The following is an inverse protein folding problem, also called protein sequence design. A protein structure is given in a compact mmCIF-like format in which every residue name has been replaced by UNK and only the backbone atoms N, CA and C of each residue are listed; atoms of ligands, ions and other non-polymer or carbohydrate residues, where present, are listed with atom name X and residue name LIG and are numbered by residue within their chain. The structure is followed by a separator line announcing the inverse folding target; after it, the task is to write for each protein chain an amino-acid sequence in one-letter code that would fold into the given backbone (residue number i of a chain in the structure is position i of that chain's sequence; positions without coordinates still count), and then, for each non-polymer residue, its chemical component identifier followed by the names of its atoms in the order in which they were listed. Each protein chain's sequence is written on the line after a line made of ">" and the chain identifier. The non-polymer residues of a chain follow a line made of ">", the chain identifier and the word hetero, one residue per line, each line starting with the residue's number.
data_IF_872651143423
#
_entry.id   IF_872651143423
#
_cell.length_a   1.000
_cell.length_b   1.000
_cell.length_c   1.000
_cell.angle_alpha   90.00
_cell.angle_beta   90.00
_cell.angle_gamma   90.00
#
_symmetry.space_group_name_H-M   'P 1'
#
loop_
_entity.id
_entity.type
_entity.pdbx_description
1 polymer ?
#
# COMPACT_ATOMS: atom_id res chain seq x y z
N UNK A 1 -35.68 18.68 30.23
CA UNK A 1 -34.46 19.28 29.29
C UNK A 1 -33.47 18.47 29.53
N UNK A 2 -32.82 17.46 28.86
CA UNK A 2 -31.62 17.01 28.94
C UNK A 2 -30.43 17.43 28.62
N UNK A 3 -30.02 17.59 29.80
CA UNK A 3 -28.65 18.76 30.24
C UNK A 3 -27.24 17.49 29.76
N UNK A 4 -27.41 18.02 28.34
CA UNK A 4 -25.89 17.22 28.03
C UNK A 4 -24.86 17.72 28.88
N UNK A 5 -24.28 17.32 29.34
CA UNK A 5 -23.04 17.64 30.16
C UNK A 5 -21.59 17.62 29.35
N UNK A 6 -21.33 18.45 29.16
CA UNK A 6 -19.84 17.89 28.13
C UNK A 6 -18.79 17.58 29.09
N UNK A 7 -18.24 16.80 28.59
CA UNK A 7 -16.73 16.26 29.31
C UNK A 7 -15.80 17.69 29.46
N UNK A 8 -16.24 18.02 30.89
CA UNK A 8 -14.71 19.03 30.71
C UNK A 8 -13.51 18.26 31.24
N UNK A 9 -12.53 18.69 29.78
CA UNK A 9 -11.38 18.10 29.49
C UNK A 9 -10.51 18.63 30.91
N UNK A 10 -9.77 17.86 31.62
CA UNK A 10 -8.99 17.80 32.80
C UNK A 10 -8.34 18.61 32.47
N UNK A 11 -7.45 19.69 33.29
CA UNK A 11 -5.99 20.42 33.40
C UNK A 11 -4.85 19.79 32.63
N UNK A 12 -4.68 18.55 32.78
CA UNK A 12 -3.46 17.73 32.01
C UNK A 12 -3.84 17.39 30.70
N UNK A 13 -5.21 17.15 30.36
CA UNK A 13 -5.61 16.91 29.05
C UNK A 13 -5.07 18.41 27.97
N UNK A 14 -5.97 19.28 28.77
CA UNK A 14 -5.95 20.75 27.84
C UNK A 14 -4.52 21.14 27.56
N UNK A 15 -3.47 20.95 28.96
CA UNK A 15 -2.23 21.21 28.39
C UNK A 15 -1.81 20.39 27.73
N UNK A 16 -1.87 19.15 27.30
CA UNK A 16 -1.65 18.13 26.65
C UNK A 16 -1.96 18.72 24.91
N UNK A 17 -3.32 18.83 25.32
CA UNK A 17 -3.40 19.67 23.58
C UNK A 17 -3.23 20.72 23.06
N UNK A 18 -2.49 21.73 23.70
CA UNK A 18 -1.90 22.62 23.89
C UNK A 18 -0.78 22.50 23.12
N UNK A 19 0.30 21.25 23.79
CA UNK A 19 1.69 21.01 23.55
C UNK A 19 1.34 20.24 21.72
N UNK A 20 0.11 19.52 22.03
CA UNK A 20 0.00 18.78 20.38
C UNK A 20 -0.45 19.91 19.29
N UNK A 21 -1.15 21.00 20.06
CA UNK A 21 -1.06 22.36 18.90
C UNK A 21 0.41 22.83 18.23
N UNK A 22 1.16 23.06 19.21
CA UNK A 22 2.28 23.59 19.18
C UNK A 22 3.61 23.39 18.53
N UNK A 23 3.55 21.29 18.78
CA UNK A 23 4.11 21.02 17.34
C UNK A 23 3.73 20.64 16.25
N UNK A 24 2.20 20.49 16.57
CA UNK A 24 1.51 20.66 14.66
C UNK A 24 1.88 22.19 14.03
N UNK A 25 2.30 22.78 14.87
CA UNK A 25 2.21 24.50 14.77
C UNK A 25 3.66 23.92 14.01
N UNK A 26 4.64 23.73 14.94
CA UNK A 26 6.22 24.13 14.21
C UNK A 26 6.18 22.74 12.84
N UNK A 27 5.38 22.04 12.67
CA UNK A 27 5.97 21.24 11.63
C UNK A 27 5.08 21.87 10.53
N UNK A 28 3.92 22.81 10.41
CA UNK A 28 3.37 23.72 9.50
C UNK A 28 4.35 24.53 9.38
N UNK A 29 5.26 25.49 10.48
CA UNK A 29 5.76 26.25 9.96
C UNK A 29 6.88 26.30 8.84
N UNK A 30 7.39 24.90 9.57
CA UNK A 30 8.70 24.35 8.56
C UNK A 30 8.49 24.19 6.63
N UNK A 31 7.23 22.95 7.23
CA UNK A 31 6.46 22.68 5.64
C UNK A 31 6.15 24.18 4.69
N UNK A 32 5.65 25.36 5.32
CA UNK A 32 5.24 26.32 4.71
C UNK A 32 6.76 27.46 4.54
N UNK A 33 7.74 27.64 5.33
CA UNK A 33 8.91 27.91 4.75
C UNK A 33 9.74 27.12 3.89
N UNK A 34 9.92 25.81 3.89
CA UNK A 34 10.58 25.15 2.33
C UNK A 34 9.61 25.03 1.43
N UNK A 35 8.10 25.01 1.74
CA UNK A 35 7.25 25.28 -0.24
C UNK A 35 7.63 27.07 -0.34
N UNK A 36 7.92 27.78 0.32
CA UNK A 36 8.46 29.25 0.04
C UNK A 36 9.86 29.17 -0.81
N UNK A 37 10.88 28.20 -0.78
CA UNK A 37 12.05 28.31 -1.63
C UNK A 37 11.75 27.92 -3.03
N UNK A 38 12.54 28.43 -3.66
CA UNK A 38 12.67 27.86 -5.08
C UNK A 38 12.90 26.07 -4.77
N UNK A 39 12.04 25.38 -5.91
CA UNK A 39 12.15 24.04 -5.92
C UNK A 39 14.37 23.59 -6.57
N UNK A 40 14.72 23.35 -5.73
CA UNK A 40 16.35 22.40 -5.90
C UNK A 40 16.00 21.32 -7.20
N UNK A 41 17.22 21.05 -8.00
CA UNK A 41 16.75 19.89 -8.26
C UNK A 41 16.92 18.71 -7.63
N UNK A 42 17.46 18.85 -6.50
CA UNK A 42 17.14 17.70 -5.55
C UNK A 42 15.94 17.59 -5.10
N UNK A 43 15.21 18.73 -5.21
CA UNK A 43 13.38 18.34 -4.90
C UNK A 43 13.01 17.35 -5.85
N UNK A 44 13.33 18.00 -7.11
CA UNK A 44 12.48 17.05 -8.01
C UNK A 44 13.26 15.31 -8.21
N UNK A 45 14.51 14.98 -8.04
CA UNK A 45 14.83 14.14 -7.90
C UNK A 45 14.39 13.34 -7.07
N UNK A 46 14.35 13.69 -5.62
CA UNK A 46 13.16 13.35 -4.57
C UNK A 46 11.62 12.82 -4.68
N UNK A 47 11.04 14.08 -5.67
CA UNK A 47 9.84 13.08 -5.54
C UNK A 47 9.74 12.52 -6.86
N UNK A 48 10.75 12.73 -7.42
CA UNK A 48 10.67 11.33 -8.73
C UNK A 48 10.85 10.04 -7.93
N UNK A 49 12.11 10.15 -7.01
CA UNK A 49 12.46 9.01 -6.46
C UNK A 49 11.29 8.49 -5.40
N UNK A 50 10.64 9.13 -5.07
CA UNK A 50 9.30 8.51 -3.77
C UNK A 50 8.05 8.04 -4.61
N UNK A 51 7.44 8.84 -5.80
CA UNK A 51 6.56 8.50 -6.85
C UNK A 51 7.27 7.21 -7.21
N UNK A 52 8.33 6.77 -8.09
CA UNK A 52 8.40 5.56 -8.57
C UNK A 52 8.80 4.99 -7.40
N UNK A 53 9.04 4.92 -6.34
CA UNK A 53 8.86 3.53 -5.14
C UNK A 53 7.68 3.13 -4.78
N UNK A 54 6.37 4.03 -4.78
CA UNK A 54 4.93 4.45 -4.36
C UNK A 54 4.62 3.23 -5.60
N UNK A 55 4.82 4.13 -7.00
CA UNK A 55 4.32 2.87 -7.87
C UNK A 55 4.88 1.59 -8.35
N UNK A 56 6.24 0.98 -7.78
CA UNK A 56 7.05 -0.27 -7.90
C UNK A 56 5.98 -0.90 -7.10
N UNK A 57 5.71 -0.48 -5.65
CA UNK A 57 4.84 -1.10 -4.32
C UNK A 57 3.60 -1.58 -5.04
N UNK A 58 2.93 -0.48 -5.10
CA UNK A 58 1.32 -0.80 -6.12
C UNK A 58 1.33 -1.91 -7.15
N UNK A 59 2.44 -1.69 -8.25
CA UNK A 59 2.40 -3.08 -9.18
C UNK A 59 2.92 -3.85 -8.63
N UNK A 60 4.07 -4.03 -7.37
CA UNK A 60 4.30 -6.02 -6.80
C UNK A 60 2.70 -6.39 -5.78
N UNK A 61 2.06 -5.24 -5.37
CA UNK A 61 1.05 -6.07 -4.81
C UNK A 61 -0.02 -6.27 -5.88
N UNK A 62 0.04 -5.61 -7.03
CA UNK A 62 -1.13 -6.58 -7.89
C UNK A 62 -0.33 -7.64 -8.66
N UNK A 63 0.50 -7.41 -9.04
CA UNK A 63 1.14 -8.62 -9.11
C UNK A 63 0.71 -10.15 -8.10
N UNK A 64 1.34 -9.67 -7.14
CA UNK A 64 0.87 -10.51 -5.44
C UNK A 64 -0.25 -11.62 -5.51
N UNK A 65 -1.53 -10.46 -5.77
CA UNK A 65 -2.86 -10.55 -6.03
C UNK A 65 -2.99 -11.08 -7.37
N UNK A 66 -2.54 -11.24 -8.31
CA UNK A 66 -2.91 -11.85 -9.50
C UNK A 66 -2.14 -13.14 -9.38
N UNK A 67 -1.23 -13.46 -8.79
CA UNK A 67 -0.32 -14.58 -8.79
C UNK A 67 -0.98 -15.42 -7.95
N UNK A 68 -1.61 -15.11 -6.50
CA UNK A 68 -2.04 -15.55 -5.70
C UNK A 68 -3.71 -16.17 -6.41
N UNK A 69 -4.34 -15.35 -6.93
CA UNK A 69 -5.69 -15.58 -7.51
C UNK A 69 -5.64 -16.64 -8.99
N UNK A 70 -4.73 -16.24 -9.70
CA UNK A 70 -4.82 -17.01 -11.39
C UNK A 70 -3.50 -17.99 -11.19
N UNK A 71 -2.68 -17.34 -10.15
CA UNK A 71 -1.27 -18.24 -10.45
C UNK A 71 -0.38 -17.36 -11.23
N UNK A 72 0.77 -18.27 -11.39
CA UNK A 72 1.85 -17.09 -12.42
C UNK A 72 1.34 -17.46 -13.66
N UNK A 73 1.74 -16.20 -14.75
CA UNK A 73 1.76 -15.92 -15.62
C UNK A 73 1.91 -17.02 -16.87
N UNK A 74 3.22 -17.76 -16.31
CA UNK A 74 3.70 -18.71 -17.32
C UNK A 74 2.55 -19.91 -17.15
N UNK A 75 2.21 -20.32 -16.14
CA UNK A 75 0.87 -21.25 -16.15
C UNK A 75 -0.06 -21.35 -16.98
N UNK A 76 -0.52 -20.68 -17.77
CA UNK A 76 -1.69 -20.44 -19.23
C UNK A 76 -1.04 -20.35 -20.30
N UNK A 77 0.27 -20.78 -20.65
CA UNK A 77 1.12 -20.89 -21.96
C UNK A 77 0.86 -22.53 -22.37
N UNK A 78 0.13 -22.75 -23.42
CA UNK A 78 -0.03 -24.14 -24.26
C UNK A 78 1.42 -24.60 -24.00
N UNK A 79 2.09 -25.84 -23.57
CA UNK A 79 3.00 -26.32 -24.08
C UNK A 79 4.32 -26.37 -22.61
N UNK A 80 3.91 -25.47 -21.60
CA UNK A 80 4.60 -25.40 -20.16
C UNK A 80 4.03 -25.91 -19.26
N UNK A 81 3.10 -26.99 -19.10
CA UNK A 81 2.73 -27.87 -18.26
C UNK A 81 3.55 -28.94 -18.03
N UNK A 82 4.30 -29.28 -18.46
CA UNK A 82 5.49 -30.27 -18.16
C UNK A 82 6.84 -29.72 -17.78
N UNK A 83 7.05 -28.49 -17.17
CA UNK A 83 8.49 -27.62 -17.17
C UNK A 83 8.45 -27.43 -15.48
N UNK A 84 8.00 -28.48 -14.46
CA UNK A 84 7.91 -27.96 -13.43
C UNK A 84 7.63 -29.35 -12.33
N UNK A 85 8.32 -30.55 -12.98
CA UNK A 85 8.62 -31.76 -12.07
C UNK A 85 8.25 -31.24 -10.87
N UNK A 86 7.46 -31.80 -10.04
CA UNK A 86 6.96 -31.69 -8.74
C UNK A 86 5.73 -32.51 -8.15
N UNK A 87 4.78 -33.29 -8.17
CA UNK A 87 4.41 -33.94 -7.42
C UNK A 87 3.48 -33.03 -6.88
N UNK A 88 1.98 -32.97 -6.80
CA UNK A 88 0.73 -33.02 -5.98
C UNK A 88 0.96 -31.14 -5.34
N UNK A 89 1.49 -30.39 -5.62
CA UNK A 89 1.36 -28.98 -5.17
C UNK A 89 0.65 -28.67 -6.13
N UNK A 90 -0.77 -28.71 -5.87
CA UNK A 90 -1.85 -28.32 -6.33
C UNK A 90 -2.10 -26.79 -5.99
N UNK A 91 -1.77 -25.93 -6.60
CA UNK A 91 -1.92 -24.43 -6.25
C UNK A 91 -3.45 -24.07 -6.03
N UNK A 92 -4.12 -23.54 -5.26
CA UNK A 92 -5.49 -22.95 -4.94
C UNK A 92 -5.80 -21.95 -5.52
N UNK A 93 -5.33 -21.55 -6.84
CA UNK A 93 -5.68 -20.41 -7.60
C UNK A 93 -6.98 -20.72 -8.88
N UNK A 94 -7.80 -20.57 -9.07
CA UNK A 94 -8.53 -20.38 -9.95
C UNK A 94 -8.22 -20.53 -11.65
N UNK A 95 -6.98 -20.14 -11.85
CA UNK A 95 -6.11 -20.44 -13.21
C UNK A 95 -6.14 -22.48 -13.09
N UNK A 96 -5.24 -22.67 -12.20
CA UNK A 96 -5.27 -24.35 -11.93
C UNK A 96 -6.42 -25.15 -11.86
N UNK A 97 -7.53 -24.55 -11.44
CA UNK A 97 -8.93 -25.37 -11.36
C UNK A 97 -9.20 -25.33 -12.67
N UNK A 98 -9.21 -24.51 -13.36
CA UNK A 98 -9.82 -23.98 -14.94
C UNK A 98 -9.16 -25.40 -15.93
N UNK A 99 -7.80 -25.34 -15.59
CA UNK A 99 -7.03 -26.19 -16.30
C UNK A 99 -7.54 -27.80 -16.11
N UNK A 100 -7.43 -27.98 -14.42
CA UNK A 100 -8.09 -29.41 -14.47
C UNK A 100 -9.52 -29.48 -14.90
N UNK A 101 -10.12 -28.30 -15.23
CA UNK A 101 -11.69 -28.83 -15.61
C UNK A 101 -11.53 -29.02 -17.07
N UNK A 102 -10.40 -28.00 -17.79
CA UNK A 102 -10.14 -28.76 -19.51
C UNK A 102 -9.88 -30.36 -19.83
N UNK A 103 -8.69 -30.82 -19.03
CA UNK A 103 -8.33 -32.18 -18.75
C UNK A 103 -9.64 -32.99 -18.43
N UNK A 104 -10.20 -32.37 -18.36
CA UNK A 104 -11.58 -33.76 -17.59
C UNK A 104 -13.04 -34.06 -18.54
N UNK A 105 -12.59 -33.02 -19.60
CA UNK A 105 -13.48 -33.09 -21.21
C UNK A 105 -12.84 -34.19 -22.08
#
# INVERSE_FOLDING_TARGET
>A
SVSFSHPRLSHAQRSAVKVLRRMQYFVARRKFQQARKPYDVRDVIEQYSQGHLNMMVRIKELQRRLDGTLGKPGMFLPGKHSLGKGEDKEYPTIGARMIRMEDKV
#
